data_IF_199625376177
#
_entry.id   IF_199625376177
#
_cell.length_a   1.000
_cell.length_b   1.000
_cell.length_c   1.000
_cell.angle_alpha   90.00
_cell.angle_beta   90.00
_cell.angle_gamma   90.00
#
_symmetry.space_group_name_H-M   'P 1'
#
loop_
_entity.id
_entity.type
_entity.pdbx_description
1 polymer ?
#
# COMPACT_ATOMS: atom_id res chain seq x y z
N UNK A 1 1.54 -24.63 -3.37
CA UNK A 1 3.57 -24.28 -3.51
C UNK A 1 3.30 -22.68 -3.57
N UNK A 2 2.19 -22.18 -3.53
CA UNK A 2 2.76 -20.40 -3.07
C UNK A 2 2.63 -20.24 -1.95
N UNK A 3 1.97 -20.97 -0.95
CA UNK A 3 1.96 -20.40 0.42
C UNK A 3 3.18 -21.14 0.96
N UNK A 4 4.25 -21.71 0.54
CA UNK A 4 5.20 -22.62 1.03
C UNK A 4 6.43 -21.56 0.95
N UNK A 5 6.38 -20.85 -0.04
CA UNK A 5 7.21 -19.71 -0.54
C UNK A 5 6.66 -18.10 0.55
N UNK A 6 5.58 -18.39 0.59
CA UNK A 6 5.07 -16.95 1.77
C UNK A 6 5.79 -17.38 2.93
N UNK A 7 5.59 -19.30 3.48
CA UNK A 7 6.37 -19.71 4.70
C UNK A 7 7.79 -19.23 4.48
N UNK A 8 8.39 -19.27 3.35
CA UNK A 8 9.80 -18.98 3.32
C UNK A 8 10.81 -17.66 3.69
N UNK A 9 9.96 -17.09 2.75
CA UNK A 9 10.60 -15.48 3.24
C UNK A 9 9.85 -14.96 4.98
N UNK A 10 9.13 -15.02 5.27
CA UNK A 10 8.19 -14.99 6.78
C UNK A 10 9.15 -15.58 7.69
N UNK A 11 9.68 -16.67 7.39
CA UNK A 11 10.51 -17.51 8.69
C UNK A 11 12.20 -16.71 8.41
N UNK A 12 12.33 -16.07 7.13
CA UNK A 12 13.92 -15.88 7.11
C UNK A 12 13.73 -14.41 6.42
N UNK A 13 13.28 -13.38 7.13
CA UNK A 13 13.01 -12.29 6.30
C UNK A 13 14.46 -11.29 5.98
N UNK A 14 15.34 -11.76 6.99
CA UNK A 14 16.41 -10.97 6.87
C UNK A 14 17.47 -11.41 5.54
N UNK A 15 17.07 -12.86 5.23
CA UNK A 15 17.62 -13.21 4.43
C UNK A 15 17.29 -12.99 2.82
N UNK A 16 16.00 -12.86 2.99
CA UNK A 16 15.30 -12.24 1.86
C UNK A 16 15.14 -11.35 1.66
N UNK A 17 15.86 -10.28 2.53
CA UNK A 17 15.90 -8.81 1.86
C UNK A 17 17.22 -8.79 1.99
N UNK A 18 18.60 -9.24 1.81
CA UNK A 18 19.64 -9.37 1.51
C UNK A 18 19.81 -10.01 -0.23
N UNK A 19 18.90 -10.71 -0.74
CA UNK A 19 18.95 -11.96 -1.53
C UNK A 19 18.00 -10.41 -2.54
N UNK A 20 17.10 -10.22 -2.09
CA UNK A 20 16.60 -8.51 -2.98
C UNK A 20 17.29 -7.67 -3.34
N UNK A 21 17.83 -7.37 -2.32
CA UNK A 21 19.08 -6.07 -2.53
C UNK A 21 20.48 -6.50 -3.31
N UNK A 22 20.51 -7.48 -3.40
CA UNK A 22 21.59 -8.51 -4.30
C UNK A 22 20.91 -8.28 -5.58
N UNK A 23 19.69 -8.57 -5.72
CA UNK A 23 18.97 -9.19 -7.31
C UNK A 23 18.97 -7.27 -7.67
N UNK A 24 18.62 -7.08 -6.79
CA UNK A 24 18.27 -4.82 -7.49
C UNK A 24 19.73 -4.41 -7.90
N UNK A 25 20.58 -4.55 -6.76
CA UNK A 25 21.51 -4.08 -7.36
C UNK A 25 22.58 -4.44 -8.83
N UNK A 26 22.39 -5.82 -8.80
CA UNK A 26 22.93 -6.55 -9.98
C UNK A 26 22.60 -6.41 -11.20
N UNK A 27 20.81 -6.18 -11.14
CA UNK A 27 20.04 -5.77 -12.50
C UNK A 27 19.82 -4.79 -12.73
N UNK A 28 20.55 -3.03 -11.70
CA UNK A 28 20.50 -2.24 -12.12
C UNK A 28 22.57 -1.32 -12.32
N UNK A 29 23.01 -2.66 -12.38
CA UNK A 29 24.82 -2.71 -12.13
C UNK A 29 25.01 -1.51 -13.83
N UNK A 30 24.16 -1.61 -14.48
CA UNK A 30 25.06 -0.94 -15.83
C UNK A 30 24.05 -0.31 -16.55
N UNK A 31 22.76 0.48 -15.85
CA UNK A 31 22.13 1.56 -15.50
C UNK A 31 22.93 3.49 -15.70
N UNK A 32 22.39 4.01 -15.51
CA UNK A 32 23.06 5.46 -15.25
C UNK A 32 23.29 5.38 -13.82
N UNK A 33 22.37 5.49 -13.18
CA UNK A 33 22.65 5.23 -12.09
C UNK A 33 23.15 4.11 -10.96
N UNK A 34 23.16 2.95 -11.39
CA UNK A 34 24.38 1.89 -11.73
C UNK A 34 25.52 2.45 -11.10
N UNK A 35 25.60 2.73 -13.00
CA UNK A 35 27.91 3.43 -13.14
C UNK A 35 27.88 4.69 -11.97
N UNK A 36 27.08 5.33 -11.40
CA UNK A 36 27.30 6.10 -10.64
C UNK A 36 27.90 6.34 -9.48
N UNK A 37 27.11 4.90 -8.79
CA UNK A 37 26.92 4.41 -7.46
C UNK A 37 27.82 3.34 -7.57
N UNK A 38 28.49 2.87 -8.54
CA UNK A 38 28.91 1.52 -8.96
C UNK A 38 28.47 0.74 -8.55
N UNK A 39 27.40 -0.07 -8.60
CA UNK A 39 26.69 -0.56 -8.32
C UNK A 39 27.53 -2.23 -8.03
N UNK A 40 28.36 -2.31 -9.18
CA UNK A 40 29.38 -3.32 -9.61
C UNK A 40 30.46 -4.29 -8.41
N UNK A 41 30.61 -3.04 -7.43
CA UNK A 41 31.21 -2.90 -6.39
C UNK A 41 30.12 -3.29 -5.32
N UNK A 42 29.09 -3.35 -4.93
CA UNK A 42 28.61 -3.38 -3.96
C UNK A 42 27.66 -4.68 -3.76
N UNK A 43 28.51 -5.35 -2.33
CA UNK A 43 28.16 -6.61 -2.32
C UNK A 43 27.09 -7.03 -0.90
N UNK A 44 27.18 -5.99 -0.19
CA UNK A 44 26.11 -6.00 1.29
C UNK A 44 25.55 -4.60 1.14
N UNK A 45 24.78 -4.97 2.16
CA UNK A 45 23.83 -3.59 2.76
C UNK A 45 24.71 -2.60 3.37
N UNK A 46 25.87 -2.61 4.31
CA UNK A 46 26.73 -1.23 4.82
C UNK A 46 27.39 -1.03 3.04
N UNK A 47 27.91 -1.56 2.30
CA UNK A 47 28.60 -0.82 0.87
C UNK A 47 27.50 -0.26 0.16
N UNK A 48 26.58 -0.65 -0.16
CA UNK A 48 25.38 0.03 0.04
C UNK A 48 24.49 1.43 0.43
N UNK A 49 24.78 1.30 1.81
CA UNK A 49 24.31 2.21 2.36
C UNK A 49 25.62 3.27 2.29
N UNK A 50 26.88 3.11 2.07
CA UNK A 50 27.96 3.89 2.43
C UNK A 50 27.89 5.16 0.92
N UNK A 51 27.37 3.98 -0.19
CA UNK A 51 27.31 4.68 -1.93
C UNK A 51 26.12 5.23 -1.98
N UNK A 52 25.15 4.85 -1.42
CA UNK A 52 23.40 5.49 -2.12
C UNK A 52 23.33 6.24 -1.23
N UNK A 53 23.10 7.69 -1.18
CA UNK A 53 22.46 8.24 -0.24
C UNK A 53 21.06 7.99 0.00
N UNK A 54 20.27 8.98 0.76
CA UNK A 54 18.95 8.82 0.93
C UNK A 54 18.48 10.13 0.03
N UNK A 55 17.09 9.77 -0.76
CA UNK A 55 17.05 10.48 -2.12
C UNK A 55 15.21 10.73 -1.49
N UNK A 56 15.43 12.17 -1.55
CA UNK A 56 13.53 12.64 -1.60
C UNK A 56 13.48 12.48 -3.00
N UNK A 57 12.44 12.94 -3.52
CA UNK A 57 11.28 12.82 -4.91
C UNK A 57 11.93 13.31 -6.17
N UNK A 58 12.23 14.78 -5.43
CA UNK A 58 13.37 16.03 -6.03
C UNK A 58 14.61 15.44 -6.44
N UNK A 59 15.41 14.93 -5.91
CA UNK A 59 16.81 14.14 -6.32
C UNK A 59 16.81 13.17 -7.31
N UNK A 60 15.42 12.56 -7.23
CA UNK A 60 15.17 11.68 -8.48
C UNK A 60 14.51 12.08 -9.81
N UNK A 61 13.78 12.91 -9.38
CA UNK A 61 12.60 13.88 -10.39
C UNK A 61 13.37 14.00 -11.89
N UNK A 62 14.66 14.39 -12.04
CA UNK A 62 15.05 14.85 -13.33
C UNK A 62 15.60 13.57 -14.17
N UNK A 63 15.98 12.35 -13.27
CA UNK A 63 16.03 11.35 -14.18
C UNK A 63 14.46 10.77 -14.53
N UNK A 64 14.07 10.34 -13.89
CA UNK A 64 11.92 10.10 -14.19
C UNK A 64 12.10 11.41 -15.72
N UNK A 65 12.23 12.61 -15.57
CA UNK A 65 11.51 13.66 -16.04
C UNK A 65 12.56 12.74 -17.96
N UNK A 66 13.82 12.21 -17.37
CA UNK A 66 14.36 12.20 -18.93
C UNK A 66 13.81 10.78 -19.55
N UNK A 67 13.42 9.74 -18.41
CA UNK A 67 12.69 8.43 -18.97
C UNK A 67 11.43 8.88 -19.40
N UNK A 68 10.60 9.62 -19.34
CA UNK A 68 9.08 10.17 -19.31
C UNK A 68 9.56 10.56 -20.99
N UNK A 69 10.66 10.90 -21.36
CA UNK A 69 10.88 11.84 -22.64
C UNK A 69 11.13 10.44 -23.67
N UNK A 70 11.52 9.47 -22.59
CA UNK A 70 11.69 8.58 -23.47
C UNK A 70 13.15 7.78 -23.67
N UNK A 71 14.08 8.06 -22.81
CA UNK A 71 15.63 7.89 -22.66
C UNK A 71 15.56 6.25 -21.75
N UNK A 72 16.20 5.43 -21.60
CA UNK A 72 16.02 4.55 -21.28
C UNK A 72 17.86 4.46 -20.44
N UNK A 73 17.41 2.67 -19.58
CA UNK A 73 18.74 2.39 -18.66
C UNK A 73 19.39 4.08 -17.81
N UNK A 74 17.94 4.52 -16.95
CA UNK A 74 18.61 5.39 -16.07
C UNK A 74 18.49 4.72 -15.05
N UNK A 75 17.50 4.92 -14.04
CA UNK A 75 17.20 4.42 -13.11
C UNK A 75 17.11 2.65 -12.61
N UNK A 76 16.48 1.59 -14.04
CA UNK A 76 16.52 0.49 -14.22
C UNK A 76 16.81 -0.10 -15.45
N UNK A 77 17.05 -1.42 -15.61
CA UNK A 77 17.36 -1.82 -16.69
C UNK A 77 16.34 -2.67 -17.71
N UNK A 78 15.24 -2.30 -17.59
CA UNK A 78 14.23 -2.92 -18.46
C UNK A 78 13.51 -1.47 -18.71
N UNK A 79 12.98 -1.56 -20.02
CA UNK A 79 12.23 0.02 -20.29
C UNK A 79 11.04 0.21 -19.81
N UNK A 80 10.84 1.39 -19.02
CA UNK A 80 10.12 2.11 -18.57
C UNK A 80 8.63 2.99 -18.96
N UNK A 81 7.92 2.65 -19.47
CA UNK A 81 6.53 3.16 -20.24
C UNK A 81 5.47 3.46 -19.83
N UNK A 82 5.33 3.16 -18.41
CA UNK A 82 4.10 3.13 -17.10
C UNK A 82 4.77 4.64 -16.11
N UNK A 83 3.93 5.03 -15.71
CA UNK A 83 4.55 6.42 -14.45
C UNK A 83 2.47 6.18 -13.49
N UNK A 84 2.99 5.63 -12.72
CA UNK A 84 2.17 6.19 -11.21
C UNK A 84 1.90 7.73 -11.01
N UNK A 85 0.79 8.37 -11.51
CA UNK A 85 0.49 9.56 -10.54
C UNK A 85 0.30 9.30 -9.51
N UNK A 86 0.72 9.98 -8.52
CA UNK A 86 0.35 10.20 -6.67
C UNK A 86 0.18 11.77 -6.58
N UNK A 87 -0.67 11.93 -6.10
CA UNK A 87 -0.88 13.28 -5.54
C UNK A 87 0.29 13.50 -4.34
N UNK A 88 0.81 14.74 -4.71
CA UNK A 88 1.59 15.22 -3.49
C UNK A 88 0.89 15.67 -2.74
N UNK A 89 1.13 15.52 -1.30
CA UNK A 89 0.68 15.72 0.06
C UNK A 89 0.85 16.86 0.46
N UNK A 90 2.31 17.81 -0.10
CA UNK A 90 3.17 18.50 0.59
C UNK A 90 3.67 19.75 -0.47
N UNK A 91 3.20 19.47 -2.06
CA UNK A 91 3.60 20.10 -2.73
C UNK A 91 2.73 20.39 -3.43
N UNK A 92 1.91 21.33 -4.37
CA UNK A 92 1.03 21.22 -5.58
C UNK A 92 1.68 20.74 -6.80
N UNK A 93 2.25 20.05 -6.91
CA UNK A 93 2.76 19.26 -8.25
C UNK A 93 2.77 17.65 -7.56
N UNK A 94 1.92 17.08 -8.57
CA UNK A 94 1.60 15.88 -8.75
C UNK A 94 3.23 15.04 -9.05
N UNK A 95 3.87 13.81 -8.51
CA UNK A 95 4.80 13.18 -8.57
C UNK A 95 4.33 11.86 -9.70
N UNK A 96 5.44 11.49 -10.34
CA UNK A 96 5.07 10.59 -11.01
C UNK A 96 6.36 9.42 -11.10
N UNK A 97 5.67 8.03 -10.61
CA UNK A 97 6.71 7.08 -10.37
C UNK A 97 6.89 6.26 -10.97
N UNK A 98 8.26 5.40 -11.53
CA UNK A 98 7.82 4.90 -12.73
C UNK A 98 7.47 3.60 -12.32
N UNK A 99 6.97 3.07 -13.67
CA UNK A 99 6.54 1.44 -12.82
C UNK A 99 7.11 0.41 -14.55
N UNK A 100 8.08 -0.47 -14.01
CA UNK A 100 8.50 -1.12 -14.59
C UNK A 100 7.75 -2.72 -14.46
N UNK A 101 8.19 -3.46 -15.47
CA UNK A 101 7.05 -5.09 -15.66
C UNK A 101 7.79 -5.40 -14.44
N UNK A 102 8.57 -5.73 -13.64
CA UNK A 102 9.15 -5.89 -12.97
C UNK A 102 8.33 -5.44 -11.25
N UNK A 103 7.94 -4.35 -11.38
CA UNK A 103 7.26 -3.47 -10.42
C UNK A 103 5.83 -4.46 -10.06
N UNK A 104 5.28 -4.21 -11.53
CA UNK A 104 4.01 -5.00 -11.93
C UNK A 104 3.55 -6.42 -11.22
N UNK A 105 5.47 -7.22 -12.20
CA UNK A 105 4.41 -8.55 -11.64
C UNK A 105 4.97 -9.00 -10.21
N UNK A 106 6.56 -8.82 -10.27
CA UNK A 106 7.08 -9.27 -8.50
C UNK A 106 7.16 -8.69 -7.50
N UNK A 107 6.00 -7.23 -7.61
CA UNK A 107 5.56 -6.52 -6.25
C UNK A 107 4.11 -6.74 -6.50
N UNK A 108 3.61 -5.75 -7.17
CA UNK A 108 1.88 -5.54 -7.17
C UNK A 108 0.98 -6.37 -7.31
N UNK A 109 1.41 -7.54 -8.22
CA UNK A 109 0.57 -8.56 -8.19
C UNK A 109 1.05 -9.75 -7.93
N UNK A 110 2.22 -10.14 -7.26
CA UNK A 110 3.16 -11.09 -6.71
C UNK A 110 2.04 -10.74 -4.47
N UNK A 111 2.41 -9.64 -4.54
CA UNK A 111 1.52 -8.97 -3.52
C UNK A 111 -0.11 -9.62 -3.63
N UNK A 112 -0.60 -8.98 -4.37
CA UNK A 112 -2.18 -9.37 -4.78
C UNK A 112 -2.19 -10.91 -4.39
N UNK A 113 -1.54 -11.70 -4.88
CA UNK A 113 -1.85 -13.27 -5.09
C UNK A 113 -1.08 -13.54 -3.94
N UNK A 114 -0.44 -13.10 -3.14
CA UNK A 114 -0.09 -13.59 -1.77
C UNK A 114 -1.40 -12.95 -0.58
N UNK A 115 -1.95 -12.09 -0.76
CA UNK A 115 -3.11 -11.80 -0.11
C UNK A 115 -4.08 -12.98 -0.58
N UNK A 116 -4.23 -12.76 -0.98
CA UNK A 116 -5.57 -14.20 -1.74
C UNK A 116 -5.45 -15.21 -1.22
N UNK A 117 -3.65 -15.76 -1.50
CA UNK A 117 -3.08 -17.22 -0.82
C UNK A 117 -2.93 -17.35 0.30
N UNK A 118 -3.04 -16.16 1.37
CA UNK A 118 -3.04 -16.00 3.10
C UNK A 118 -4.58 -16.36 3.32
N UNK A 119 -5.03 -15.42 2.62
CA UNK A 119 -7.12 -15.37 3.05
C UNK A 119 -7.53 -16.42 2.55
N UNK A 120 -7.04 -17.22 1.73
CA UNK A 120 -7.72 -18.81 1.29
C UNK A 120 -6.83 -20.22 2.62
N UNK A 121 -5.88 -19.54 2.79
CA UNK A 121 -5.30 -20.42 4.22
C UNK A 121 -6.31 -20.05 5.47
N UNK A 122 -6.76 -18.79 5.33
CA UNK A 122 -7.49 -18.70 6.76
C UNK A 122 -9.04 -19.14 6.44
N UNK A 123 -9.63 -18.93 5.26
CA UNK A 123 -10.70 -19.71 4.95
C UNK A 123 -10.80 -20.35 4.01
N UNK A 124 -9.95 -21.88 4.12
CA UNK A 124 -10.26 -22.77 3.03
C UNK A 124 -11.58 -22.94 2.18
N UNK A 125 -12.55 -23.00 2.96
CA UNK A 125 -14.13 -22.83 2.09
C UNK A 125 -14.42 -21.55 1.21
N UNK A 126 -13.54 -20.40 1.32
CA UNK A 126 -13.77 -19.66 0.74
C UNK A 126 -14.24 -19.35 -0.87
N UNK A 127 -15.94 -18.78 -1.42
CA UNK A 127 -16.09 -18.73 -2.60
C UNK A 127 -15.82 -17.19 -3.31
N UNK A 128 -14.67 -17.14 -2.64
CA UNK A 128 -14.13 -15.42 -3.12
C UNK A 128 -14.28 -15.34 -5.04
N UNK A 129 -13.68 -16.70 -5.32
CA UNK A 129 -13.86 -16.92 -6.74
C UNK A 129 -14.76 -17.12 -7.88
N UNK A 130 -15.69 -17.58 -6.90
CA UNK A 130 -16.98 -18.11 -7.47
C UNK A 130 -17.82 -17.14 -8.29
N UNK A 131 -17.43 -15.23 -7.43
CA UNK A 131 -18.24 -14.09 -8.57
C UNK A 131 -16.95 -13.73 -8.86
N UNK A 132 -17.53 -11.98 -8.84
CA UNK A 132 -16.22 -11.36 -8.93
C UNK A 132 -15.76 -10.60 -8.03
N UNK A 133 -14.68 -9.61 -8.18
CA UNK A 133 -14.20 -8.92 -7.57
C UNK A 133 -14.64 -7.29 -7.82
N UNK A 134 -15.11 -6.77 -7.20
CA UNK A 134 -15.57 -5.10 -7.12
C UNK A 134 -14.49 -4.14 -7.17
N UNK A 135 -13.48 -3.95 -8.04
CA UNK A 135 -12.34 -2.69 -7.66
C UNK A 135 -12.66 -1.26 -7.85
N UNK A 136 -13.00 -0.38 -7.03
CA UNK A 136 -13.07 0.78 -7.02
C UNK A 136 -11.50 1.64 -6.88
N UNK A 137 -11.60 1.78 -8.39
CA UNK A 137 -9.70 2.70 -8.33
C UNK A 137 -9.81 4.13 -8.35
N UNK A 138 -9.11 5.00 -8.40
CA UNK A 138 -8.35 5.93 -8.41
C UNK A 138 -9.40 7.14 -9.49
N UNK A 139 -9.72 8.60 -9.53
CA UNK A 139 -9.99 8.94 -10.75
C UNK A 139 -9.07 9.58 -12.07
N UNK A 140 -8.25 9.27 -11.71
CA UNK A 140 -7.09 9.69 -13.19
C UNK A 140 -6.79 8.38 -14.18
N UNK A 141 -7.58 8.83 -15.14
CA UNK A 141 -7.18 7.83 -16.41
C UNK A 141 -5.40 7.52 -16.62
N UNK A 142 -5.97 6.71 -17.92
CA UNK A 142 -4.40 6.68 -18.73
C UNK A 142 -4.52 8.21 -19.36
N UNK A 143 -3.38 8.50 -19.16
CA UNK A 143 -2.93 9.87 -20.52
C UNK A 143 -1.26 9.50 -20.97
N UNK A 144 -1.40 10.10 -22.60
CA UNK A 144 0.07 9.62 -22.90
C UNK A 144 0.92 10.35 -22.31
N UNK A 145 2.40 9.97 -22.30
CA UNK A 145 3.38 11.72 -21.86
C UNK A 145 3.98 11.52 -23.25
N UNK A 146 4.08 10.54 -24.38
CA UNK A 146 4.58 10.66 -25.69
C UNK A 146 4.10 9.29 -26.42
N UNK A 147 4.23 9.04 -27.79
CA UNK A 147 3.77 7.73 -28.42
C UNK A 147 3.72 6.46 -27.85
N UNK A 148 4.72 5.79 -26.54
CA UNK A 148 5.09 5.61 -25.73
C UNK A 148 4.86 4.97 -24.51
N UNK A 149 5.22 6.61 -23.89
CA UNK A 149 4.68 6.69 -21.82
C UNK A 149 3.57 7.08 -22.11
N UNK A 150 3.46 6.56 -21.29
CA UNK A 150 1.83 7.03 -20.42
C UNK A 150 2.06 6.97 -18.65
N UNK A 151 0.98 7.63 -18.58
CA UNK A 151 0.44 7.81 -16.92
C UNK A 151 -0.85 7.83 -16.20
N UNK A 152 -1.06 7.41 -15.00
CA UNK A 152 -2.62 7.23 -14.19
C UNK A 152 -2.17 6.88 -13.13
N UNK A 153 -3.38 6.98 -12.27
CA UNK A 153 -3.63 6.59 -10.98
C UNK A 153 -2.59 5.03 -10.89
N UNK A 154 -1.93 4.77 -10.13
CA UNK A 154 -1.63 3.40 -10.13
C UNK A 154 -2.71 2.51 -9.84
N UNK A 155 -3.74 2.15 -9.77
CA UNK A 155 -4.95 1.39 -9.72
C UNK A 155 -5.32 1.06 -11.47
N UNK A 156 -5.10 2.48 -12.34
CA UNK A 156 -5.64 2.21 -13.56
C UNK A 156 -4.32 1.34 -14.14
N UNK A 157 -2.85 1.91 -14.50
CA UNK A 157 -1.95 1.68 -14.18
C UNK A 157 -1.99 -0.05 -14.33
N UNK A 158 -2.20 -0.48 -13.37
CA UNK A 158 -2.41 -2.11 -13.07
C UNK A 158 -3.56 -2.47 -13.65
N UNK A 159 -4.62 -2.20 -13.88
CA UNK A 159 -5.97 -2.77 -15.05
C UNK A 159 -5.23 -2.57 -16.31
N UNK A 160 -4.60 -1.86 -16.60
CA UNK A 160 -4.76 -1.38 -18.06
C UNK A 160 -3.31 -2.77 -18.44
N UNK A 161 -2.68 -2.98 -17.70
CA UNK A 161 -1.23 -4.22 -17.78
C UNK A 161 -2.01 -5.47 -16.93
N UNK A 162 -3.26 -5.34 -16.25
CA UNK A 162 -3.55 -6.99 -15.82
C UNK A 162 -3.45 -7.78 -16.95
N UNK A 163 -3.36 -9.09 -16.63
CA UNK A 163 -3.24 -10.33 -17.50
C UNK A 163 -5.37 -10.27 -18.07
N UNK A 164 -5.45 -10.91 -19.40
CA UNK A 164 -6.66 -10.87 -20.29
C UNK A 164 -7.84 -11.20 -19.34
N UNK A 165 -7.21 -12.82 -18.28
CA UNK A 165 -7.89 -13.41 -17.77
C UNK A 165 -8.28 -13.05 -16.16
N UNK A 166 -7.63 -11.75 -15.37
CA UNK A 166 -8.14 -11.24 -14.67
C UNK A 166 -9.28 -10.00 -14.80
N UNK A 167 -9.72 -9.85 -15.85
CA UNK A 167 -10.75 -9.23 -16.50
C UNK A 167 -11.96 -9.83 -16.48
N UNK A 168 -12.12 -11.28 -16.52
CA UNK A 168 -12.81 -12.15 -15.68
C UNK A 168 -13.81 -12.20 -14.57
N UNK A 169 -12.66 -12.06 -13.73
CA UNK A 169 -12.75 -12.36 -12.10
C UNK A 169 -12.94 -10.72 -11.48
N UNK A 170 -13.14 -9.39 -12.02
CA UNK A 170 -13.30 -8.27 -11.62
C UNK A 170 -14.21 -7.98 -12.52
N UNK A 171 -15.15 -6.32 -11.46
CA UNK A 171 -15.83 -5.72 -12.00
C UNK A 171 -15.74 -4.08 -11.78
N UNK A 172 -16.02 -2.95 -12.12
CA UNK A 172 -16.84 -3.14 -13.34
C UNK A 172 -15.90 -3.13 -14.44
N UNK A 173 -16.40 -3.17 -15.48
CA UNK A 173 -15.11 -3.10 -16.80
C UNK A 173 -14.14 -2.05 -17.21
N UNK A 174 -13.12 -2.63 -18.07
CA UNK A 174 -11.88 -0.97 -18.22
C UNK A 174 -12.43 0.06 -18.52
N UNK A 175 -13.60 -0.25 -19.26
CA UNK A 175 -14.23 1.45 -19.75
C UNK A 175 -14.61 2.10 -19.01
N UNK A 176 -15.33 1.46 -17.66
CA UNK A 176 -15.95 2.06 -16.45
C UNK A 176 -14.35 2.53 -15.57
N UNK A 177 -13.80 1.20 -15.13
CA UNK A 177 -12.78 1.67 -14.54
C UNK A 177 -11.78 2.63 -14.82
N UNK A 178 -11.75 3.36 -16.09
CA UNK A 178 -10.78 4.74 -16.07
C UNK A 178 -11.30 5.60 -16.68
N UNK A 179 -12.64 5.80 -16.43
CA UNK A 179 -13.49 7.11 -16.05
C UNK A 179 -12.27 7.70 -15.51
N UNK A 180 -12.28 9.55 -15.88
CA UNK A 180 -11.60 10.44 -15.01
C UNK A 180 -13.27 10.84 -14.28
N UNK A 181 -14.59 11.39 -15.01
CA UNK A 181 -15.23 11.90 -14.16
C UNK A 181 -15.72 10.89 -13.13
N UNK A 182 -15.44 11.88 -11.63
CA UNK A 182 -15.95 11.05 -10.54
C UNK A 182 -17.36 10.33 -10.57
N UNK A 183 -18.41 11.12 -10.50
CA UNK A 183 -19.91 11.22 -10.11
C UNK A 183 -20.16 10.56 -11.19
N UNK A 184 -19.79 10.51 -12.35
CA UNK A 184 -20.47 9.61 -13.45
C UNK A 184 -19.85 8.17 -13.46
N UNK A 185 -18.57 8.24 -13.13
CA UNK A 185 -18.13 7.03 -12.79
C UNK A 185 -18.93 6.05 -11.59
N UNK A 186 -18.48 6.49 -10.47
CA UNK A 186 -19.79 5.75 -9.91
C UNK A 186 -20.95 5.47 -9.93
N UNK A 187 -21.97 6.60 -10.49
CA UNK A 187 -22.98 5.47 -10.97
C UNK A 187 -23.16 4.84 -12.51
N UNK A 188 -21.79 4.57 -13.26
CA UNK A 188 -21.26 4.05 -13.67
C UNK A 188 -21.12 2.57 -13.13
N UNK A 189 -20.55 2.74 -12.00
CA UNK A 189 -20.26 1.52 -11.44
C UNK A 189 -21.13 0.62 -10.98
N UNK A 190 -22.00 1.79 -9.97
CA UNK A 190 -23.66 1.22 -9.37
C UNK A 190 -24.34 0.14 -10.44
N UNK A 191 -24.28 1.24 -11.14
CA UNK A 191 -25.21 0.43 -12.66
C UNK A 191 -24.62 -0.80 -13.10
N UNK A 192 -23.70 -0.98 -13.16
CA UNK A 192 -22.79 -2.00 -13.87
C UNK A 192 -23.13 -3.64 -12.64
N UNK A 193 -22.73 -3.02 -11.91
CA UNK A 193 -22.13 -4.30 -10.60
C UNK A 193 -23.88 -4.89 -9.76
N UNK A 194 -24.41 -4.02 -9.80
CA UNK A 194 -25.79 -4.41 -8.76
C UNK A 194 -26.34 -5.39 -9.84
N UNK A 195 -26.61 -6.19 -11.32
CA UNK A 195 -26.45 -7.23 -11.45
C UNK A 195 -25.47 -8.17 -11.75
N UNK A 196 -24.16 -8.11 -11.07
CA UNK A 196 -23.14 -8.98 -11.13
C UNK A 196 -23.00 -9.94 -9.51
N UNK A 197 -22.73 -10.64 -9.45
CA UNK A 197 -22.61 -11.70 -8.28
C UNK A 197 -21.05 -11.16 -8.13
N UNK A 198 -21.16 -10.03 -6.89
CA UNK A 198 -19.76 -9.30 -5.97
C UNK A 198 -19.17 -10.21 -4.68
N UNK A 199 -18.04 -11.30 -4.81
CA UNK A 199 -17.89 -11.79 -3.64
C UNK A 199 -16.56 -10.81 -2.70
N UNK A 200 -15.99 -10.02 -3.52
CA UNK A 200 -15.29 -9.06 -2.72
C UNK A 200 -15.11 -7.74 -3.19
N UNK A 201 -14.93 -6.45 -2.48
CA UNK A 201 -14.60 -5.27 -2.91
C UNK A 201 -13.40 -4.99 -2.63
N UNK A 202 -12.42 -4.17 -3.22
CA UNK A 202 -11.00 -3.57 -2.93
C UNK A 202 -11.50 -2.06 -3.25
N UNK A 203 -11.42 -0.92 -2.30
CA UNK A 203 -11.25 -0.09 -2.56
C UNK A 203 -11.07 1.16 -1.12
N UNK A 204 -10.64 2.26 -1.55
CA UNK A 204 -10.49 2.96 -0.16
C UNK A 204 -11.83 3.43 0.65
N UNK A 205 -11.67 3.16 1.94
CA UNK A 205 -13.26 3.30 2.51
C UNK A 205 -14.37 4.52 2.04
N UNK A 206 -13.74 5.99 2.10
CA UNK A 206 -14.86 7.02 1.74
C UNK A 206 -15.20 6.07 0.27
N UNK A 207 -14.80 6.05 -0.66
CA UNK A 207 -15.00 5.73 -2.42
C UNK A 207 -16.05 4.87 -2.03
N UNK A 208 -16.06 3.77 -1.14
CA UNK A 208 -17.00 2.29 -0.94
C UNK A 208 -17.73 3.05 -0.28
N UNK A 209 -18.10 3.58 0.54
CA UNK A 209 -19.26 4.08 1.13
C UNK A 209 -20.16 5.08 -0.14
N UNK A 210 -19.46 5.61 -0.55
CA UNK A 210 -20.32 6.40 -1.87
C UNK A 210 -20.95 5.62 -2.90
N UNK A 211 -20.42 4.57 -3.18
CA UNK A 211 -21.02 3.78 -3.94
C UNK A 211 -21.54 2.56 -2.92
N UNK A 212 -21.58 2.27 -2.01
CA UNK A 212 -22.65 1.55 -1.47
C UNK A 212 -23.78 2.58 -0.91
N UNK A 213 -23.71 3.54 -0.84
CA UNK A 213 -25.13 4.09 -0.74
C UNK A 213 -25.31 4.59 -2.19
N UNK A 214 -25.08 4.98 -3.39
CA UNK A 214 -25.75 4.90 -4.36
C UNK A 214 -26.55 3.50 -4.98
N UNK A 215 -25.68 2.65 -4.65
CA UNK A 215 -26.47 1.22 -4.92
C UNK A 215 -27.58 1.01 -4.23
N UNK A 216 -27.67 1.43 -3.11
CA UNK A 216 -29.19 1.00 -1.88
C UNK A 216 -30.27 2.01 -2.60
N UNK A 217 -29.12 3.86 -3.20
CA UNK A 217 -30.71 4.23 -3.23
C UNK A 217 -31.42 3.94 -5.03
N UNK A 218 -30.31 3.32 -5.44
CA UNK A 218 -30.79 2.82 -7.31
C UNK A 218 -32.01 1.43 -7.09
N UNK A 219 -31.37 0.52 -5.48
CA UNK A 219 -32.07 -0.67 -5.73
C UNK A 219 -33.25 -0.75 -4.73
N UNK A 220 -33.12 0.42 -3.77
CA UNK A 220 -34.17 0.90 -2.60
C UNK A 220 -34.22 -0.47 -2.09
N UNK A 221 -33.09 -1.38 -1.80
CA UNK A 221 -32.66 -2.73 -0.96
C UNK A 221 -31.79 -2.00 0.88
N UNK A 222 -32.03 -2.23 1.61
CA UNK A 222 -31.86 -2.29 2.92
C UNK A 222 -30.80 -2.04 3.11
N UNK A 223 -29.53 -3.04 2.79
CA UNK A 223 -28.70 -3.14 2.91
C UNK A 223 -27.31 -3.86 1.45
N UNK A 224 -26.11 -3.79 1.54
CA UNK A 224 -25.51 -4.04 0.47
C UNK A 224 -26.01 -5.98 0.36
N UNK A 225 -25.96 -6.67 1.30
CA UNK A 225 -26.04 -8.13 1.09
C UNK A 225 -27.62 -8.62 0.96
N UNK A 226 -28.58 -7.46 0.43
CA UNK A 226 -29.77 -7.86 -0.28
C UNK A 226 -29.28 -7.54 -1.35
N UNK A 227 -28.46 -6.84 -1.96
CA UNK A 227 -27.71 -6.72 -3.62
C UNK A 227 -26.80 -7.41 -3.59
N UNK A 228 -25.60 -7.49 -2.93
CA UNK A 228 -24.68 -9.44 -2.88
C UNK A 228 -24.45 -9.97 -1.86
N UNK A 229 -25.60 -11.01 -2.33
CA UNK A 229 -25.69 -12.05 -1.04
C UNK A 229 -24.41 -12.73 -0.73
N UNK A 230 -23.61 -13.44 -1.69
CA UNK A 230 -22.52 -13.58 -1.52
C UNK A 230 -20.89 -12.82 -1.29
N UNK A 231 -21.50 -11.65 -1.07
CA UNK A 231 -20.12 -10.73 -0.78
C UNK A 231 -19.39 -10.79 0.76
N UNK A 232 -18.24 -11.46 0.41
CA UNK A 232 -17.63 -12.08 1.56
C UNK A 232 -16.55 -10.98 2.61
N UNK A 233 -15.63 -10.40 1.22
CA UNK A 233 -14.53 -9.40 2.18
C UNK A 233 -14.34 -8.30 1.42
N UNK A 234 -13.93 -7.65 2.23
CA UNK A 234 -13.25 -6.11 1.79
C UNK A 234 -11.97 -5.33 2.27
N UNK A 235 -11.46 -5.68 0.91
CA UNK A 235 -10.19 -5.26 0.84
C UNK A 235 -9.83 -3.76 0.86
N UNK A 236 -9.31 -3.29 2.17
CA UNK A 236 -9.09 -1.41 2.25
C UNK A 236 -7.48 -1.27 2.41
N UNK A 237 -7.15 0.53 1.98
CA UNK A 237 -6.28 0.42 2.70
C UNK A 237 -6.48 2.45 2.91
N UNK A 238 -5.37 2.73 2.06
CA UNK A 238 -4.90 4.06 2.08
C UNK A 238 -5.03 5.22 3.23
N UNK A 239 -6.40 5.15 4.19
CA UNK A 239 -6.45 5.46 6.01
C UNK A 239 -7.05 4.27 6.42
N UNK A 240 -7.33 4.82 7.45
CA UNK A 240 -7.47 4.04 8.95
C UNK A 240 -9.26 3.66 8.56
N UNK A 241 -9.41 2.50 9.11
CA UNK A 241 -10.65 1.77 9.04
C UNK A 241 -11.14 2.15 9.94
N UNK A 242 -10.74 1.64 11.39
CA UNK A 242 -11.43 2.23 12.49
C UNK A 242 -12.79 3.18 12.44
N UNK A 243 -12.58 4.51 11.91
CA UNK A 243 -13.46 5.22 11.85
C UNK A 243 -14.78 5.32 11.39
N UNK A 244 -14.80 4.04 10.34
CA UNK A 244 -15.69 3.54 8.80
C UNK A 244 -16.02 2.18 9.30
N UNK A 245 -15.63 1.37 10.64
CA UNK A 245 -16.24 -0.07 10.75
C UNK A 245 -17.51 -0.30 10.80
N UNK A 246 -18.22 0.74 12.18
CA UNK A 246 -19.77 0.72 12.17
C UNK A 246 -20.42 0.82 11.04
N UNK A 247 -20.45 2.07 10.16
CA UNK A 247 -20.92 1.96 9.39
C UNK A 247 -21.02 1.38 8.24
N UNK A 248 -20.38 0.61 7.50
CA UNK A 248 -19.65 -0.72 6.67
C UNK A 248 -20.65 -1.50 7.14
N UNK A 249 -20.46 -2.07 8.70
CA UNK A 249 -21.40 -3.10 9.46
C UNK A 249 -22.87 -2.61 9.19
N UNK A 250 -23.01 -1.44 9.58
CA UNK A 250 -24.65 -1.00 9.11
C UNK A 250 -25.42 -1.40 8.00
N UNK A 251 -24.27 -0.92 6.76
CA UNK A 251 -24.65 -0.81 5.14
C UNK A 251 -24.78 -2.12 4.69
N UNK A 252 -23.34 -2.72 5.00
CA UNK A 252 -23.42 -4.15 4.28
C UNK A 252 -24.50 -5.38 5.15
N UNK A 253 -24.68 -4.97 6.66
CA UNK A 253 -26.10 -5.77 7.15
C UNK A 253 -25.80 -7.10 6.87
N UNK A 254 -24.66 -7.66 6.95
CA UNK A 254 -24.05 -9.25 7.37
C UNK A 254 -22.76 -9.03 8.16
N UNK A 255 -21.98 -9.82 8.49
CA UNK A 255 -21.01 -10.26 9.02
C UNK A 255 -20.08 -10.39 7.95
N UNK A 256 -19.04 -10.13 7.17
CA UNK A 256 -18.13 -9.94 5.94
C UNK A 256 -16.83 -10.09 6.78
N UNK A 257 -15.84 -10.32 5.79
CA UNK A 257 -14.12 -10.36 6.60
C UNK A 257 -13.46 -8.78 5.59
N UNK A 258 -12.82 -8.31 6.61
CA UNK A 258 -12.21 -7.11 6.07
C UNK A 258 -10.69 -7.11 6.96
N UNK A 259 -9.84 -7.01 5.71
CA UNK A 259 -8.36 -7.07 5.75
C UNK A 259 -7.59 -5.49 4.71
N UNK A 260 -6.90 -5.18 5.64
CA UNK A 260 -6.22 -4.20 5.69
C UNK A 260 -4.93 -4.18 4.50
N UNK A 261 -4.84 -3.45 3.56
CA UNK A 261 -3.39 -3.33 2.85
C UNK A 261 -2.57 -1.86 2.66
N UNK A 262 -1.75 -2.67 2.78
CA UNK A 262 -0.53 -0.79 2.65
C UNK A 262 0.19 -1.31 1.35
N UNK A 263 -0.45 -0.28 0.52
CA UNK A 263 -0.08 0.18 -0.77
C UNK A 263 -0.05 1.35 -1.39
N UNK A 264 1.16 1.57 -2.29
CA UNK A 264 1.12 3.08 -2.55
C UNK A 264 2.09 2.90 -4.30
N UNK A 265 1.91 4.18 -4.84
CA UNK A 265 2.83 4.10 -6.29
C UNK A 265 3.93 3.74 -6.32
N UNK A 266 4.40 3.79 -4.89
CA UNK A 266 5.63 3.06 -5.19
C UNK A 266 6.08 2.01 -4.79
N UNK A 267 5.04 0.66 -4.63
CA UNK A 267 5.23 -0.31 -4.30
C UNK A 267 3.85 -0.76 -3.28
N UNK A 268 3.58 -1.77 -3.36
CA UNK A 268 2.60 -2.92 -2.48
C UNK A 268 3.89 -3.71 -1.08
N UNK A 269 3.60 -3.12 0.61
CA UNK A 269 4.55 -3.18 1.34
C UNK A 269 4.35 -4.35 2.00
N UNK A 270 2.45 -4.23 2.41
CA UNK A 270 2.15 -5.05 3.23
C UNK A 270 0.96 -5.42 3.42
N UNK A 271 0.36 -6.68 4.25
CA UNK A 271 -1.28 -6.82 4.11
C UNK A 271 -1.35 -7.36 5.63
N UNK A 272 -2.44 -7.34 5.80
CA UNK A 272 -2.82 -8.11 7.02
C UNK A 272 -2.99 -9.90 6.60
N UNK A 273 -2.74 -10.88 7.34
CA UNK A 273 -2.23 -12.13 7.49
C UNK A 273 -4.02 -12.83 7.27
N UNK A 274 -4.60 -11.91 7.81
CA UNK A 274 -6.07 -12.82 8.49
C UNK A 274 -6.38 -11.74 9.03
N UNK A 275 -8.18 -12.09 8.50
CA UNK A 275 -8.55 -10.81 9.10
C UNK A 275 -8.83 -10.69 10.49
N UNK A 276 -8.66 -9.16 11.12
CA UNK A 276 -8.57 -8.76 12.80
C UNK A 276 -7.15 -9.17 13.43
N UNK A 277 -5.92 -9.26 12.53
CA UNK A 277 -5.01 -9.12 12.79
C UNK A 277 -4.51 -7.40 13.77
N UNK A 278 -3.81 -7.68 14.58
CA UNK A 278 -3.54 -6.32 14.88
C UNK A 278 -2.57 -5.21 14.11
N UNK A 279 -1.76 -5.66 13.05
CA UNK A 279 -0.50 -5.58 12.98
C UNK A 279 -0.57 -5.95 11.17
N UNK A 280 0.06 -5.33 10.06
CA UNK A 280 0.37 -5.95 8.59
C UNK A 280 1.39 -6.44 9.03
N UNK A 281 1.59 -7.62 7.70
CA UNK A 281 2.60 -8.61 7.71
C UNK A 281 3.53 -7.35 6.25
N UNK A 282 4.75 -7.48 6.11
CA UNK A 282 5.72 -6.55 5.74
C UNK A 282 5.97 -7.77 4.23
N UNK A 283 5.86 -7.24 3.25
CA UNK A 283 6.55 -8.03 2.07
C UNK A 283 7.77 -8.14 2.32
N UNK A 284 8.68 -8.97 2.33
CA UNK A 284 10.33 -9.19 2.55
C UNK A 284 10.87 -9.35 1.45
N UNK A 285 9.75 -10.33 0.00
CA UNK A 285 10.39 -11.12 -1.02
C UNK A 285 9.30 -10.76 -2.36
N UNK A 286 8.91 -9.16 -2.51
CA UNK A 286 8.49 -8.63 -3.56
C UNK A 286 9.18 -7.29 -4.12
N UNK A 287 10.22 -7.57 -4.61
CA UNK A 287 11.53 -6.81 -5.39
C UNK A 287 11.42 -5.36 -4.61
N UNK A 288 11.21 -5.25 -3.04
CA UNK A 288 11.44 -4.13 -2.63
C UNK A 288 12.70 -4.00 -1.06
N UNK A 289 13.99 -3.40 -1.02
CA UNK A 289 14.69 -3.63 -0.19
C UNK A 289 14.26 -2.90 1.07
N UNK A 290 14.21 -2.63 2.15
CA UNK A 290 13.78 -1.65 3.34
C UNK A 290 14.68 -1.69 3.90
N UNK A 291 14.55 -0.07 4.35
CA UNK A 291 15.43 0.52 5.88
C UNK A 291 14.53 1.22 6.19
N UNK A 292 14.89 1.32 7.80
CA UNK A 292 13.73 2.49 7.97
C UNK A 292 14.81 3.50 8.86
N UNK A 293 14.48 4.37 8.61
CA UNK A 293 14.77 6.16 9.20
C UNK A 293 14.05 6.01 10.47
N UNK A 294 14.47 6.37 11.28
CA UNK A 294 14.33 6.70 12.97
C UNK A 294 13.30 8.30 12.76
N UNK A 295 12.19 8.68 12.86
CA UNK A 295 11.94 10.17 12.96
C UNK A 295 12.81 11.09 13.70
N UNK A 296 13.41 10.72 14.47
CA UNK A 296 15.12 12.04 14.99
C UNK A 296 15.79 12.45 14.04
N UNK A 297 16.14 11.35 13.03
CA UNK A 297 17.11 11.67 11.81
C UNK A 297 16.56 12.66 10.91
N UNK A 298 14.58 12.77 10.50
CA UNK A 298 14.94 13.59 9.46
C UNK A 298 14.67 14.68 9.54
N UNK A 299 14.93 15.45 8.30
CA UNK A 299 15.29 17.04 8.00
C UNK A 299 17.20 16.80 8.59
N UNK A 300 18.06 15.92 9.11
CA UNK A 300 19.42 15.77 9.19
C UNK A 300 19.99 15.78 7.47
N UNK A 301 20.92 16.40 7.29
CA UNK A 301 21.38 16.39 5.83
C UNK A 301 22.25 15.46 5.27
N UNK A 302 22.28 14.17 6.36
CA UNK A 302 22.58 12.65 6.39
C UNK A 302 22.24 11.78 7.44
N UNK A 303 21.15 11.45 6.91
CA UNK A 303 19.99 10.30 7.84
C UNK A 303 20.40 9.50 7.89
N UNK A 304 20.71 8.93 8.91
CA UNK A 304 21.07 7.53 9.10
C UNK A 304 19.73 6.75 9.36
N UNK A 305 19.57 5.37 8.48
CA UNK A 305 18.78 4.53 8.62
C UNK A 305 19.40 2.94 8.72
N UNK A 306 18.25 2.60 9.79
CA UNK A 306 18.34 1.09 10.19
C UNK A 306 17.92 0.18 9.37
N UNK A 307 18.46 -1.39 9.37
CA UNK A 307 17.67 -2.38 8.52
C UNK A 307 16.60 -2.69 9.18
N UNK A 308 16.19 -3.76 8.86
CA UNK A 308 14.50 -4.61 9.40
C UNK A 308 14.87 -5.18 10.84
N UNK A 309 16.31 -5.86 10.84
CA UNK A 309 16.96 -6.38 12.36
C UNK A 309 16.94 -5.66 13.40
N UNK A 310 17.11 -4.68 13.29
CA UNK A 310 17.23 -3.58 14.11
C UNK A 310 15.83 -2.46 14.58
N UNK A 311 15.26 -2.94 13.84
CA UNK A 311 13.75 -2.31 14.04
C UNK A 311 13.23 -2.93 15.64
N UNK A 312 13.01 -1.32 16.32
CA UNK A 312 12.66 -1.65 17.86
C UNK A 312 11.11 -1.81 17.96
N UNK A 313 10.20 -2.90 18.62
CA UNK A 313 8.99 -2.24 19.02
C UNK A 313 8.71 -0.68 19.61
N UNK A 314 7.40 -0.62 18.74
CA UNK A 314 6.84 0.77 19.62
C UNK A 314 7.30 1.85 19.05
N UNK A 315 8.19 2.23 18.24
CA UNK A 315 8.95 3.49 17.66
C UNK A 315 8.54 3.17 16.27
N UNK A 316 8.57 4.72 15.89
CA UNK A 316 8.44 5.51 14.50
C UNK A 316 9.36 5.27 13.69
N UNK A 317 9.08 5.02 12.36
CA UNK A 317 10.44 4.95 11.54
C UNK A 317 9.74 5.58 10.19
N UNK A 318 10.10 6.43 9.42
CA UNK A 318 9.82 6.64 7.83
C UNK A 318 10.64 5.54 6.95
N UNK A 319 10.00 4.63 5.99
CA UNK A 319 10.66 4.09 5.31
C UNK A 319 11.57 4.72 3.88
N UNK A 320 12.47 3.91 3.61
CA UNK A 320 13.59 4.11 2.87
C UNK A 320 13.27 3.00 2.38
N UNK A 321 13.12 2.94 0.77
CA UNK A 321 12.86 1.80 0.06
C UNK A 321 14.08 2.02 -1.34
N UNK A 322 14.63 0.66 -1.64
CA UNK A 322 14.95 0.63 -2.91
C UNK A 322 14.20 -0.49 -3.95
N UNK A 323 13.71 -0.30 -5.06
CA UNK A 323 12.65 -0.90 -5.89
C UNK A 323 13.40 -1.47 -6.98
N UNK A 324 12.61 -2.68 -7.46
CA UNK A 324 12.53 -3.00 -8.90
C UNK A 324 12.11 -2.32 -10.22
N UNK A 325 11.60 -1.23 -9.53
CA UNK A 325 10.54 0.07 -10.40
C UNK A 325 12.29 1.30 -10.23
N UNK A 326 13.38 1.18 -9.56
CA UNK A 326 14.63 1.95 -10.28
C UNK A 326 14.27 2.83 -8.95
N UNK A 327 13.76 3.31 -8.22
CA UNK A 327 13.74 3.61 -6.83
C UNK A 327 14.64 3.47 -5.85
N UNK A 328 15.56 4.42 -5.51
CA UNK A 328 17.11 3.64 -5.22
C UNK A 328 17.01 5.11 -3.19
N UNK A 329 17.20 4.02 -2.49
CA UNK A 329 17.30 4.79 -1.22
C UNK A 329 16.10 5.95 -1.17
N UNK A 330 14.94 5.87 -1.35
CA UNK A 330 13.64 6.61 -1.83
C UNK A 330 13.02 6.77 -0.27
N UNK A 331 13.11 7.70 0.10
CA UNK A 331 11.94 8.04 1.24
C UNK A 331 10.62 8.36 1.19
N UNK A 332 9.94 7.37 1.61
CA UNK A 332 8.51 7.24 1.66
C UNK A 332 8.39 8.28 3.06
N UNK A 333 7.28 9.36 2.47
CA UNK A 333 7.02 10.51 3.50
C UNK A 333 6.06 10.30 4.47
N UNK A 334 5.70 8.71 4.49
CA UNK A 334 5.15 8.16 5.36
C UNK A 334 5.51 7.60 6.94
N UNK A 335 4.59 7.70 7.68
CA UNK A 335 5.19 7.05 8.96
C UNK A 335 5.05 5.47 9.72
N UNK A 336 5.75 4.29 9.80
CA UNK A 336 4.98 3.27 10.08
C UNK A 336 5.36 3.65 11.40
N UNK A 337 4.19 2.54 12.38
CA UNK A 337 4.72 2.29 13.91
C UNK A 337 4.98 0.53 13.69
N UNK A 338 6.44 -0.04 14.58
CA UNK A 338 6.56 -1.80 14.55
C UNK A 338 5.96 -1.85 15.42
N UNK A 339 5.75 -2.69 15.25
CA UNK A 339 4.53 -4.13 16.07
C UNK A 339 4.84 -5.33 16.66
N UNK A 340 6.14 -5.37 16.17
CA UNK A 340 6.78 -6.97 15.93
C UNK A 340 8.38 -7.10 15.27
N UNK A 341 9.06 -7.55 16.51
CA UNK A 341 10.65 -7.77 16.01
C UNK A 341 10.93 -8.37 14.68
N UNK A 342 9.77 -9.26 14.21
CA UNK A 342 9.72 -9.94 13.51
C UNK A 342 8.97 -9.34 11.99
N UNK A 343 8.61 -9.34 10.55
CA UNK A 343 8.27 -9.03 9.30
C UNK A 343 6.57 -8.41 9.78
N UNK A 344 6.55 -8.21 11.13
CA UNK A 344 4.87 -7.44 11.31
C UNK A 344 4.76 -5.70 11.96
N UNK A 345 5.21 -4.97 10.91
CA UNK A 345 4.92 -3.95 11.13
C UNK A 345 3.27 -3.35 11.47
N UNK A 346 2.59 -2.80 12.48
CA UNK A 346 1.24 -1.52 12.57
C UNK A 346 1.54 -0.38 11.46
N UNK A 347 1.44 -0.24 10.34
CA UNK A 347 0.94 0.98 9.52
C UNK A 347 -0.27 1.46 10.21
N UNK A 348 0.43 2.45 10.29
CA UNK A 348 -0.62 4.02 10.82
C UNK A 348 0.42 5.19 9.42
N UNK A 349 -0.22 5.17 8.05
CA UNK A 349 -0.11 5.60 7.53
C UNK A 349 -0.42 7.34 8.06
N UNK A 350 0.57 8.29 8.50
CA UNK A 350 0.92 9.77 8.80
C UNK A 350 1.61 10.21 7.77
N UNK A 351 1.39 11.17 7.01
CA UNK A 351 2.47 11.66 6.29
C UNK A 351 3.08 12.81 6.49
N UNK A 352 4.83 12.43 6.63
CA UNK A 352 5.87 13.31 7.32
C UNK A 352 5.34 14.84 6.18
N UNK A 353 4.41 15.66 6.14
CA UNK A 353 4.49 16.74 5.24
C UNK A 353 4.21 18.15 6.35
N UNK A 354 5.43 18.53 5.89
CA UNK A 354 5.45 20.12 6.73
C UNK A 354 6.16 19.89 8.16
N UNK A 355 6.61 21.30 8.60
CA UNK A 355 7.40 21.80 9.90
C UNK A 355 6.03 20.65 11.05
N UNK A 356 4.96 20.59 10.66
CA UNK A 356 4.17 19.81 11.80
C UNK A 356 4.39 18.10 11.77
N UNK A 357 4.56 17.77 10.82
CA UNK A 357 4.95 16.17 10.59
C UNK A 357 6.14 15.58 12.01
N UNK A 358 6.60 16.19 12.87
CA UNK A 358 7.59 15.74 13.64
C UNK A 358 6.34 15.90 14.68
N UNK A 359 5.48 17.21 14.99
CA UNK A 359 4.45 16.98 16.34
C UNK A 359 3.55 16.25 15.91
N UNK A 360 3.12 16.06 14.88
CA UNK A 360 2.15 14.50 14.36
C UNK A 360 3.21 13.05 14.84
N UNK A 361 3.68 13.07 14.70
CA UNK A 361 4.60 11.96 15.02
C UNK A 361 4.61 11.94 16.10
N UNK A 362 4.80 12.89 17.09
CA UNK A 362 5.24 12.62 18.56
C UNK A 362 3.60 12.86 19.04
N UNK A 363 2.94 13.51 18.60
CA UNK A 363 1.30 13.00 18.69
C UNK A 363 1.12 11.74 18.53
N UNK A 364 1.07 10.79 17.38
CA UNK A 364 1.12 9.80 17.40
C UNK A 364 1.25 8.81 18.36
N UNK A 365 2.52 9.03 18.72
CA UNK A 365 3.34 7.89 19.71
C UNK A 365 2.83 8.50 21.03
N UNK A 366 2.32 9.97 21.37
CA UNK A 366 1.43 10.41 22.44
C UNK A 366 0.04 9.28 22.81
N UNK A 367 -0.36 9.26 21.66
CA UNK A 367 -1.80 8.53 21.52
C UNK A 367 -1.55 6.97 21.07
N UNK A 368 -0.65 6.10 20.84
CA UNK A 368 -0.39 4.99 20.51
C UNK A 368 0.10 4.73 22.49
N UNK A 369 0.72 5.45 23.11
CA UNK A 369 1.11 5.25 24.41
C UNK A 369 -0.24 5.90 25.19
N UNK A 370 -0.61 6.74 25.16
CA UNK A 370 -2.11 6.69 25.45
C UNK A 370 -3.36 5.34 25.57
N UNK A 371 -3.33 4.90 24.01
CA UNK A 371 -3.90 3.71 24.22
C UNK A 371 -3.61 2.61 24.48
N UNK A 372 -2.34 2.55 24.54
CA UNK A 372 -1.77 1.48 25.86
C UNK A 372 -1.82 1.55 27.40
N UNK A 373 -1.91 2.75 27.65
CA UNK A 373 -2.28 2.91 29.31
C UNK A 373 -3.89 3.10 29.15
N UNK A 374 -4.60 2.97 28.14
CA UNK A 374 -6.11 3.05 28.39
C UNK A 374 -6.30 1.69 28.53
N UNK A 375 -5.89 0.54 27.89
CA UNK A 375 -5.42 -0.64 27.73
C UNK A 375 -5.23 -1.37 29.23
N UNK A 376 -4.21 -0.88 29.36
CA UNK A 376 -4.02 -1.25 31.04
C UNK A 376 -4.02 -0.84 32.35
N UNK A 377 -4.85 0.62 31.74
CA UNK A 377 -6.08 0.85 32.69
C UNK A 377 -7.18 0.16 32.64
N UNK A 378 -7.39 -0.40 31.65
CA UNK A 378 -9.00 -1.11 31.22
C UNK A 378 -8.51 -2.51 32.23
N UNK A 379 -7.60 -3.12 32.01
CA UNK A 379 -6.75 -4.80 32.82
C UNK A 379 -7.12 -4.27 34.05
N UNK A 380 -6.59 -2.75 34.29
CA UNK A 380 -6.56 -2.93 36.04
C UNK A 380 -7.80 -2.49 36.57
N UNK A 381 -8.81 -1.58 35.55
CA UNK A 381 -10.46 -1.36 36.48
C UNK A 381 -11.56 -2.13 35.70
N UNK A 382 -11.57 -3.07 35.78
CA UNK A 382 -12.56 -3.90 35.58
C UNK A 382 -13.46 -3.99 36.09
N UNK A 383 -13.44 -2.47 37.72
CA UNK A 383 -14.73 -2.75 38.42
C UNK A 383 -14.78 -1.94 39.08
N UNK A 384 -15.18 -0.66 37.64
CA UNK A 384 -15.85 0.79 38.22
C UNK A 384 -16.03 1.33 36.84
N UNK A 385 -17.24 2.12 37.10
CA UNK A 385 -18.39 2.65 35.82
C UNK A 385 -17.52 4.25 35.73
N UNK A 386 -16.79 4.61 36.48
CA UNK A 386 -16.89 5.91 36.16
C UNK A 386 -15.66 6.36 34.87
N UNK A 387 -14.95 5.09 34.33
CA UNK A 387 -13.89 5.26 33.72
C UNK A 387 -14.62 5.71 32.12
N UNK A 388 -15.73 5.39 31.77
CA UNK A 388 -16.65 5.99 30.73
C UNK A 388 -16.77 7.33 30.13
N UNK A 389 -16.59 8.58 31.47
CA UNK A 389 -16.95 9.68 31.01
C UNK A 389 -15.29 10.39 31.05
N UNK A 390 -14.35 9.74 31.02
CA UNK A 390 -12.83 10.10 30.45
C UNK A 390 -12.75 10.51 28.89
N UNK A 391 -13.02 9.19 28.47
CA UNK A 391 -13.23 9.34 26.76
C UNK A 391 -13.90 9.86 26.04
N UNK A 392 -15.02 11.11 26.76
CA UNK A 392 -15.71 11.65 25.77
C UNK A 392 -14.95 13.11 25.66
N UNK A 393 -13.78 13.28 26.05
CA UNK A 393 -12.84 14.76 25.96
C UNK A 393 -11.86 14.36 24.95
N UNK A 394 -11.17 14.02 24.66
CA UNK A 394 -10.60 13.52 23.32
C UNK A 394 -10.68 13.32 22.05
N UNK A 395 -12.15 13.39 21.63
CA UNK A 395 -12.38 13.64 20.31
C UNK A 395 -12.83 15.03 19.64
N UNK A 396 -11.58 15.91 19.43
CA UNK A 396 -12.15 17.38 18.74
C UNK A 396 -10.98 17.27 18.17
#
# INVERSE_FOLDING_TARGET
>A
MRYWRIKAWKNNPFDAQREVLQELVTSAQYTEIGRKYKFSNLFNVRDFKAAVPVHEYEDIKPYIERIMKGEQDILWNTPIYWFAKSSGTTSDKSKFIPISNESLEDCHYKASKDVLTMYYQYKPDSELLTGKGLVIGGSHSINPVNNEAHYGDLSAVLFQNSPFWAHWLRTPELSIALMDEWESKIEKIAEATIKEDVTSVSGVPTWTLVLFKRILEITGKKNISEVWPTLELYLHGGVSFTPYREQFQKLIGKDINYLEMYNASEGFFAAQEQPGDDGLLLFTDHGIFYEFMPVSEYGKNDPQTIGLQEVEMGKNYAPVISTNGGLWRYLLRDTILSAAVTSTICCWAGSLAGPDALANALLMQARANCQRVGELLRESFESHSEALNVYKWTWW
#
